data_IF_494439432688
#
_entry.id   IF_494439432688
#
_cell.length_a   1.000
_cell.length_b   1.000
_cell.length_c   1.000
_cell.angle_alpha   90.00
_cell.angle_beta   90.00
_cell.angle_gamma   90.00
#
_symmetry.space_group_name_H-M   'P 1'
#
loop_
_entity.id
_entity.type
_entity.pdbx_description
1 polymer ?
#
# COMPACT_ATOMS: atom_id res chain seq x y z
N UNK A 1 22.48 4.22 7.90
CA UNK A 1 21.75 3.32 8.48
C UNK A 1 20.05 3.25 8.97
N UNK A 2 19.52 2.47 8.40
CA UNK A 2 17.89 2.66 8.82
C UNK A 2 17.46 1.21 8.99
N UNK A 3 16.56 0.37 9.61
CA UNK A 3 16.22 -0.87 10.09
C UNK A 3 14.43 -0.56 9.69
N UNK A 4 13.85 -1.64 9.42
CA UNK A 4 12.69 -1.49 9.31
C UNK A 4 11.79 -3.28 9.93
N UNK A 5 10.71 -2.81 10.22
CA UNK A 5 9.87 -3.49 11.17
C UNK A 5 8.47 -3.61 10.44
N UNK A 6 7.73 -4.68 10.62
CA UNK A 6 6.76 -4.60 10.13
C UNK A 6 5.87 -6.11 10.11
N UNK A 7 4.53 -6.18 10.31
CA UNK A 7 3.99 -7.40 10.54
C UNK A 7 2.63 -7.71 9.33
N UNK A 8 2.60 -8.93 8.90
CA UNK A 8 1.46 -9.22 7.40
C UNK A 8 0.67 -10.29 8.48
N UNK A 9 -0.46 -10.16 8.63
CA UNK A 9 -1.40 -11.16 9.14
C UNK A 9 -2.54 -11.78 8.12
N UNK A 10 -2.51 -12.84 7.94
CA UNK A 10 -4.10 -13.28 6.93
C UNK A 10 -4.34 -14.33 7.87
N UNK A 11 -6.60 -14.06 7.65
CA UNK A 11 -6.62 -14.99 8.45
C UNK A 11 -8.27 -15.51 7.15
N UNK A 12 -8.08 -16.68 7.42
CA UNK A 12 -9.65 -17.59 6.84
C UNK A 12 -10.64 -17.11 7.48
N UNK A 13 -11.72 -16.61 7.18
CA UNK A 13 -12.77 -16.62 7.98
C UNK A 13 -13.83 -17.35 7.14
N UNK A 14 -13.64 -17.87 5.96
CA UNK A 14 -14.36 -18.80 5.45
C UNK A 14 -13.59 -19.28 3.98
N UNK A 15 -14.47 -20.47 3.21
CA UNK A 15 -13.83 -20.88 1.89
C UNK A 15 -13.38 -19.46 1.14
N UNK A 16 -14.27 -18.55 1.03
CA UNK A 16 -14.13 -17.87 0.08
C UNK A 16 -13.98 -16.21 0.51
N UNK A 17 -13.93 -16.03 1.87
CA UNK A 17 -13.14 -14.84 2.38
C UNK A 17 -12.00 -15.27 3.36
N UNK A 18 -11.44 -14.11 3.15
CA UNK A 18 -10.02 -13.83 3.58
C UNK A 18 -9.76 -12.60 4.27
N UNK A 19 -9.36 -12.45 5.53
CA UNK A 19 -9.10 -10.72 6.25
C UNK A 19 -7.65 -10.93 5.93
N UNK A 20 -7.17 -9.47 5.99
CA UNK A 20 -5.78 -9.59 5.59
C UNK A 20 -5.18 -8.07 6.14
N UNK A 21 -3.92 -8.17 6.90
CA UNK A 21 -3.79 -6.72 7.46
C UNK A 21 -2.59 -6.70 7.46
N UNK A 22 -1.42 -5.31 6.93
CA UNK A 22 -0.13 -5.21 6.81
C UNK A 22 -0.03 -4.08 7.21
N UNK A 23 1.07 -4.12 8.26
CA UNK A 23 1.84 -2.75 8.71
C UNK A 23 3.51 -2.83 9.04
N UNK A 24 3.98 -1.71 8.31
CA UNK A 24 5.27 -1.04 7.89
C UNK A 24 6.03 -0.06 8.60
N UNK A 25 6.87 -0.52 9.25
CA UNK A 25 7.06 1.15 9.89
C UNK A 25 8.99 0.93 9.42
N UNK A 26 9.35 2.07 9.61
CA UNK A 26 10.92 2.61 9.21
C UNK A 26 11.24 3.20 10.40
N UNK A 27 12.38 3.22 11.18
CA UNK A 27 13.40 3.78 12.27
C UNK A 27 14.42 3.79 11.31
N UNK A 28 15.05 5.08 11.05
CA UNK A 28 16.02 5.62 11.08
C UNK A 28 17.08 5.55 12.15
N UNK A 29 17.99 4.69 11.86
CA UNK A 29 19.23 4.60 13.06
C UNK A 29 21.19 5.65 12.98
N UNK A 30 20.58 6.71 12.32
CA UNK A 30 21.67 7.25 12.04
C UNK A 30 21.73 8.48 12.77
N UNK A 31 20.78 8.69 13.42
CA UNK A 31 20.55 10.00 14.40
C UNK A 31 20.38 9.64 15.94
N UNK A 32 21.25 10.57 16.49
CA UNK A 32 21.37 10.22 18.03
C UNK A 32 20.48 10.75 19.21
N UNK A 33 19.93 9.47 19.93
CA UNK A 33 19.16 9.11 20.47
C UNK A 33 18.13 10.54 21.08
N UNK A 34 18.68 11.44 21.58
CA UNK A 34 18.42 12.52 22.14
C UNK A 34 17.56 13.84 21.10
N UNK A 35 17.89 13.39 19.44
CA UNK A 35 17.14 14.02 18.37
C UNK A 35 15.45 13.07 18.00
N UNK A 36 14.40 14.06 18.28
CA UNK A 36 13.36 13.16 18.55
C UNK A 36 13.15 12.23 17.20
N UNK A 37 12.43 11.19 17.23
CA UNK A 37 12.02 10.18 16.54
C UNK A 37 12.09 10.35 15.20
N UNK A 38 12.61 10.06 14.87
CA UNK A 38 13.09 9.82 13.15
C UNK A 38 12.49 8.48 12.53
N UNK A 39 11.07 8.13 12.69
CA UNK A 39 10.71 6.61 12.58
C UNK A 39 9.12 7.52 11.82
N UNK A 40 8.65 6.53 11.02
CA UNK A 40 7.27 6.62 10.61
C UNK A 40 6.71 5.53 10.17
N UNK A 41 5.15 5.32 10.06
CA UNK A 41 4.45 4.28 9.42
C UNK A 41 4.36 4.60 7.90
N UNK A 42 4.77 3.54 7.15
CA UNK A 42 5.07 3.58 5.85
C UNK A 42 3.57 2.63 5.07
N UNK A 43 3.56 1.54 5.78
CA UNK A 43 2.15 0.81 5.60
C UNK A 43 1.44 0.79 6.67
N UNK A 44 -0.03 0.67 6.46
CA UNK A 44 -1.14 0.14 7.97
C UNK A 44 -2.58 0.22 7.00
N UNK A 45 -2.48 -1.19 6.42
CA UNK A 45 -4.18 -1.31 5.60
C UNK A 45 -4.29 -2.31 6.08
N UNK A 46 -5.63 -2.74 6.65
CA UNK A 46 -6.50 -3.87 6.67
C UNK A 46 -7.36 -3.99 5.12
N UNK A 47 -7.77 -5.33 5.00
CA UNK A 47 -8.31 -5.84 3.41
C UNK A 47 -8.80 -6.82 4.00
N UNK A 48 -10.19 -7.36 2.85
CA UNK A 48 -10.62 -8.43 2.89
C UNK A 48 -10.58 -8.93 1.45
N UNK A 49 -10.72 -10.11 0.89
CA UNK A 49 -10.20 -10.95 -0.36
C UNK A 49 -11.74 -12.10 -0.15
N UNK A 50 -12.36 -11.48 -1.32
CA UNK A 50 -13.07 -12.28 -1.71
C UNK A 50 -12.99 -13.49 -2.76
N UNK A 51 -12.24 -14.75 -2.48
CA UNK A 51 -11.77 -15.36 -3.82
C UNK A 51 -11.65 -14.81 -5.05
N UNK A 52 -12.39 -15.34 -5.92
CA UNK A 52 -12.38 -14.37 -7.34
C UNK A 52 -12.85 -13.34 -7.14
N UNK A 53 -13.65 -12.54 -6.58
CA UNK A 53 -14.47 -11.55 -6.37
C UNK A 53 -13.48 -10.29 -6.65
N UNK A 54 -12.45 -10.50 -5.95
CA UNK A 54 -11.20 -9.48 -5.81
C UNK A 54 -11.00 -9.59 -4.36
N UNK A 55 -10.37 -8.21 -4.15
CA UNK A 55 -10.01 -7.85 -2.79
C UNK A 55 -10.58 -6.15 -2.39
N UNK A 56 -10.68 -6.02 -1.42
CA UNK A 56 -10.40 -4.70 -0.99
C UNK A 56 -9.95 -4.48 0.22
N UNK A 57 -9.27 -3.24 0.08
CA UNK A 57 -8.11 -2.69 1.47
C UNK A 57 -8.22 -0.99 1.50
N UNK A 58 -8.31 -0.69 3.19
CA UNK A 58 -8.51 0.30 3.44
C UNK A 58 -7.16 0.75 3.97
N UNK A 59 -6.67 2.05 4.30
CA UNK A 59 -5.64 2.80 5.38
C UNK A 59 -4.90 3.00 4.32
N UNK A 60 -3.62 3.28 4.93
CA UNK A 60 -2.19 3.70 4.61
C UNK A 60 -1.44 2.30 3.25
N UNK A 61 -1.91 2.60 2.01
CA UNK A 61 -1.49 2.03 1.40
C UNK A 61 -0.49 2.63 -0.01
N UNK A 62 -0.30 1.97 -1.31
CA UNK A 62 0.42 2.34 -2.17
C UNK A 62 -1.21 2.53 -3.26
N UNK A 63 -0.67 3.86 -3.77
CA UNK A 63 -1.97 4.19 -4.88
C UNK A 63 -1.64 3.41 -6.09
N UNK A 64 -3.12 3.25 -6.73
CA UNK A 64 -2.91 2.38 -7.98
C UNK A 64 -2.36 2.95 -9.25
N UNK A 65 -1.29 4.18 -9.30
CA UNK A 65 -0.56 4.38 -10.08
C UNK A 65 0.49 3.99 -10.37
N UNK A 66 1.36 3.38 -9.44
CA UNK A 66 1.87 2.85 -8.58
C UNK A 66 1.73 1.18 -9.01
N UNK A 67 0.57 0.68 -9.47
CA UNK A 67 0.69 -0.19 -10.53
C UNK A 67 0.76 -0.85 -11.99
N UNK A 68 0.87 0.78 -12.42
CA UNK A 68 1.74 0.47 -13.86
C UNK A 68 2.92 0.95 -13.82
N UNK A 69 3.22 2.08 -12.94
CA UNK A 69 4.87 2.06 -12.46
C UNK A 69 6.10 1.09 -12.23
N UNK A 70 5.27 -0.19 -11.55
CA UNK A 70 5.96 -1.22 -10.83
C UNK A 70 6.50 -1.87 -12.42
N UNK A 71 6.03 -1.88 -13.42
CA UNK A 71 6.41 -2.55 -14.42
C UNK A 71 7.71 -1.85 -15.20
N UNK A 72 8.20 -0.44 -14.95
CA UNK A 72 9.23 0.08 -15.11
C UNK A 72 10.16 0.25 -14.43
N UNK A 73 9.88 0.43 -12.57
CA UNK A 73 10.77 0.34 -11.43
C UNK A 73 11.41 -0.95 -11.07
N UNK A 74 11.64 -1.62 -12.34
CA UNK A 74 12.91 -3.04 -11.35
C UNK A 74 14.44 -2.28 -11.92
N UNK A 75 15.03 -1.48 -11.17
CA UNK A 75 16.43 -0.92 -11.08
C UNK A 75 16.56 -0.99 -9.73
N UNK A 76 18.41 -1.83 -9.91
CA UNK A 76 19.14 -2.43 -9.10
C UNK A 76 19.74 -0.99 -7.39
N UNK A 77 19.44 -0.49 -7.84
CA UNK A 77 19.90 1.19 -6.16
C UNK A 77 19.57 2.58 -6.79
N UNK A 78 19.23 2.64 -7.92
CA UNK A 78 18.56 4.15 -8.67
C UNK A 78 17.38 4.06 -9.10
N UNK A 79 16.31 4.33 -8.67
CA UNK A 79 15.29 4.18 -9.58
C UNK A 79 13.83 4.93 -8.77
N UNK A 80 13.35 5.95 -9.19
CA UNK A 80 12.39 6.56 -8.41
C UNK A 80 12.12 7.88 -7.47
N UNK A 81 13.37 8.53 -8.05
CA UNK A 81 13.79 9.79 -7.27
C UNK A 81 12.88 11.39 -8.19
N UNK A 82 12.49 11.07 -9.29
CA UNK A 82 12.36 12.37 -10.08
C UNK A 82 10.99 12.53 -10.07
N UNK A 83 10.09 11.43 -9.47
CA UNK A 83 8.10 11.71 -9.30
C UNK A 83 7.62 10.89 -8.00
N UNK A 84 8.35 9.82 -7.61
CA UNK A 84 7.70 9.00 -6.27
C UNK A 84 7.52 9.95 -5.47
N UNK A 85 6.73 11.38 -4.91
CA UNK A 85 6.98 11.88 -3.75
C UNK A 85 5.99 11.47 -3.05
N UNK A 86 6.06 10.76 -1.48
CA UNK A 86 5.29 10.25 -0.60
C UNK A 86 4.58 11.07 -0.35
N UNK A 87 3.13 10.98 -0.12
CA UNK A 87 2.42 11.76 0.65
C UNK A 87 1.67 12.97 -0.64
N UNK A 88 2.18 12.62 -1.94
CA UNK A 88 1.84 12.91 -3.03
C UNK A 88 0.60 12.54 -3.94
N UNK A 89 -0.52 12.69 -3.56
CA UNK A 89 -2.04 12.06 -3.90
C UNK A 89 -1.66 10.69 -4.42
N UNK A 90 -1.97 9.88 -5.69
CA UNK A 90 -1.98 8.72 -5.61
C UNK A 90 -0.59 8.00 -6.23
N UNK A 91 0.51 8.43 -6.40
CA UNK A 91 1.64 8.84 -7.00
C UNK A 91 2.46 7.79 -6.04
N UNK A 92 2.29 7.38 -4.51
CA UNK A 92 3.26 6.85 -3.88
C UNK A 92 2.14 5.90 -2.73
N UNK A 93 2.89 5.74 -1.71
CA UNK A 93 2.04 5.60 -0.38
C UNK A 93 1.26 6.77 0.38
N UNK A 94 0.22 6.92 0.51
CA UNK A 94 -1.01 7.53 0.61
C UNK A 94 -1.56 7.11 1.81
N UNK A 95 -2.07 8.47 2.52
CA UNK A 95 -3.29 8.34 3.55
C UNK A 95 -4.69 7.66 3.25
N UNK A 96 -5.12 6.85 4.07
CA UNK A 96 -6.93 6.94 3.47
C UNK A 96 -7.34 6.79 2.33
N UNK A 97 -6.39 5.35 1.54
CA UNK A 97 -7.13 4.94 0.15
C UNK A 97 -8.05 3.58 0.26
N UNK A 98 -8.93 3.60 -0.21
CA UNK A 98 -9.89 2.53 -0.45
C UNK A 98 -9.55 2.03 -1.53
N UNK A 99 -8.94 0.39 -2.05
CA UNK A 99 -8.60 -0.07 -3.12
C UNK A 99 -9.55 -1.32 -3.15
N UNK A 100 -9.82 -1.08 -4.30
CA UNK A 100 -10.66 -2.32 -4.71
C UNK A 100 -9.92 -3.14 -5.75
N UNK A 101 -9.52 -4.10 -5.76
CA UNK A 101 -8.58 -4.99 -7.01
C UNK A 101 -9.04 -6.07 -7.11
N UNK A 102 -9.30 -6.32 -8.64
CA UNK A 102 -9.92 -7.91 -9.25
C UNK A 102 -9.14 -8.51 -10.22
N UNK A 103 -9.12 -9.43 -10.08
CA UNK A 103 -7.67 -10.27 -11.02
C UNK A 103 -8.95 -11.18 -12.24
N UNK A 104 -8.64 -10.79 -13.09
CA UNK A 104 -9.24 -11.49 -14.46
C UNK A 104 -10.84 -11.18 -14.30
N UNK A 105 -10.76 -9.89 -14.42
CA UNK A 105 -12.17 -9.69 -14.37
C UNK A 105 -13.46 -10.13 -13.97
N UNK A 106 -13.75 -10.84 -12.79
CA UNK A 106 -14.68 -11.63 -12.06
C UNK A 106 -14.38 -12.83 -12.52
N UNK A 107 -13.39 -13.55 -13.51
CA UNK A 107 -13.48 -14.55 -14.09
C UNK A 107 -14.16 -14.44 -15.24
N UNK A 108 -14.66 -13.54 -15.98
CA UNK A 108 -14.72 -13.13 -16.81
C UNK A 108 -13.72 -12.99 -18.20
N UNK A 109 -13.00 -12.75 -17.90
CA UNK A 109 -11.48 -12.16 -19.04
C UNK A 109 -9.78 -12.77 -18.41
N UNK A 110 -9.53 -14.00 -18.39
CA UNK A 110 -8.17 -14.33 -17.88
C UNK A 110 -7.02 -13.60 -18.37
N UNK A 111 -6.46 -13.04 -17.58
CA UNK A 111 -5.51 -12.06 -17.59
C UNK A 111 -5.82 -10.58 -17.47
N UNK A 112 -7.12 -10.00 -17.72
CA UNK A 112 -7.83 -8.58 -17.56
C UNK A 112 -7.92 -8.74 -15.90
N UNK A 113 -6.47 -7.92 -15.41
CA UNK A 113 -6.41 -7.48 -13.95
C UNK A 113 -7.50 -5.61 -13.97
N UNK A 114 -7.76 -5.59 -12.97
CA UNK A 114 -8.29 -4.21 -12.92
C UNK A 114 -8.20 -3.63 -11.36
N UNK A 115 -8.16 -2.21 -11.05
CA UNK A 115 -8.11 -1.85 -9.96
C UNK A 115 -8.81 -0.57 -9.92
N UNK A 116 -9.43 0.18 -8.76
CA UNK A 116 -10.16 1.03 -8.24
C UNK A 116 -9.92 2.11 -7.14
N UNK A 117 -9.05 3.16 -7.22
CA UNK A 117 -8.89 3.42 -5.71
C UNK A 117 -9.99 4.79 -5.80
N UNK A 118 -9.90 5.03 -4.44
CA UNK A 118 -10.42 6.01 -3.73
C UNK A 118 -9.81 6.68 -2.55
N UNK A 119 -9.42 7.96 -2.75
CA UNK A 119 -8.94 8.54 -1.51
C UNK A 119 -9.63 9.41 -1.45
N UNK A 120 -10.12 9.53 0.69
CA UNK A 120 -10.30 10.47 0.92
C UNK A 120 -9.74 11.84 1.28
N UNK A 121 -10.30 12.66 1.18
CA UNK A 121 -9.57 14.02 2.04
C UNK A 121 -9.20 13.90 2.77
N UNK A 122 -7.61 14.45 2.56
CA UNK A 122 -6.76 14.26 3.30
C UNK A 122 -6.47 16.10 3.82
N UNK A 123 -7.33 16.58 4.60
CA UNK A 123 -7.57 18.15 4.99
C UNK A 123 -7.66 17.83 6.72
N UNK A 124 -6.84 19.14 7.38
CA UNK A 124 -6.97 19.25 8.23
C UNK A 124 -8.50 19.92 8.95
N UNK A 125 -9.22 19.40 9.51
CA UNK A 125 -9.98 20.37 10.26
C UNK A 125 -9.35 21.30 10.95
N UNK A 126 -9.07 22.39 10.49
CA UNK A 126 -9.02 23.76 10.36
C UNK A 126 -8.80 23.84 12.10
#
# INVERSE_FOLDING_TARGET
SYARFGFKGETQITDMLTGYGQWEYNIKVNTTEGEGANSWTRLGFAGLKFGEYGSFDYGRNYGVIYDIEAWTDALPEFGGDTYTQTDVYMLGRTNGVATYRNSDCFGLVEGLNFALQYQGNNEDPG
#
